data_IF_616543958377
#
_entry.id   IF_616543958377
#
_cell.length_a   1.000
_cell.length_b   1.000
_cell.length_c   1.000
_cell.angle_alpha   90.00
_cell.angle_beta   90.00
_cell.angle_gamma   90.00
#
_symmetry.space_group_name_H-M   'P 1'
#
loop_
_entity.id
_entity.type
_entity.pdbx_description
1 polymer ?
#
# COMPACT_ATOMS: atom_id res chain seq x y z
N UNK A 1 -70.15 -20.94 -14.70
CA UNK A 1 -68.72 -21.03 -14.86
C UNK A 1 -68.20 -19.99 -14.55
N UNK A 2 -67.53 -20.65 -13.04
CA UNK A 2 -66.75 -19.56 -12.06
C UNK A 2 -65.18 -19.62 -12.81
N UNK A 3 -64.32 -18.24 -13.11
CA UNK A 3 -63.39 -17.37 -13.38
C UNK A 3 -62.82 -17.22 -12.07
N UNK A 4 -61.64 -17.95 -11.75
CA UNK A 4 -60.51 -17.41 -10.19
C UNK A 4 -59.85 -17.03 -11.21
N UNK A 5 -59.91 -15.82 -11.13
CA UNK A 5 -58.16 -14.52 -11.04
C UNK A 5 -57.36 -15.12 -10.11
N UNK A 6 -56.23 -15.42 -9.95
CA UNK A 6 -54.84 -15.51 -9.57
C UNK A 6 -54.61 -14.01 -9.17
N UNK A 7 -54.71 -13.48 -8.05
CA UNK A 7 -53.62 -11.99 -8.18
C UNK A 7 -51.64 -12.31 -8.55
N UNK A 8 -51.39 -11.45 -9.22
CA UNK A 8 -50.12 -11.52 -9.69
C UNK A 8 -49.54 -10.44 -8.73
N UNK A 9 -48.13 -11.34 -8.48
CA UNK A 9 -47.57 -11.00 -7.14
C UNK A 9 -46.75 -10.07 -7.87
N UNK A 10 -46.70 -8.78 -6.57
CA UNK A 10 -45.60 -7.44 -7.43
C UNK A 10 -44.23 -7.65 -7.49
N UNK A 11 -42.93 -7.84 -8.13
CA UNK A 11 -41.92 -7.72 -8.87
C UNK A 11 -41.77 -7.19 -7.76
N UNK A 12 -40.27 -8.38 -6.95
CA UNK A 12 -39.24 -7.57 -6.04
C UNK A 12 -38.27 -6.37 -6.52
N UNK A 13 -38.74 -5.52 -6.01
CA UNK A 13 -37.58 -4.14 -6.01
C UNK A 13 -36.25 -4.54 -5.49
N UNK A 14 -35.31 -5.13 -7.18
CA UNK A 14 -34.09 -5.08 -6.34
C UNK A 14 -33.23 -3.56 -5.77
N UNK A 15 -32.84 -3.64 -4.73
CA UNK A 15 -32.37 -3.35 -3.58
C UNK A 15 -31.07 -2.83 -4.52
N UNK A 16 -30.85 -1.72 -5.12
CA UNK A 16 -29.83 -1.06 -5.62
C UNK A 16 -29.10 -0.86 -4.23
N UNK A 17 -27.93 -1.46 -4.01
CA UNK A 17 -27.01 -1.06 -2.60
C UNK A 17 -26.32 -0.44 -3.46
N UNK A 18 -26.41 1.03 -2.55
CA UNK A 18 -24.99 1.84 -2.82
C UNK A 18 -23.92 0.98 -2.69
N UNK A 19 -22.82 1.47 -3.49
CA UNK A 19 -20.96 1.12 -3.42
C UNK A 19 -21.03 1.62 -2.19
N UNK A 20 -20.60 0.93 -0.73
CA UNK A 20 -19.98 1.14 -0.09
C UNK A 20 -18.58 1.91 0.33
N UNK A 21 -19.09 3.78 0.11
CA UNK A 21 -18.16 4.58 -0.04
C UNK A 21 -16.94 3.64 1.02
N UNK A 22 -15.58 3.60 0.20
CA UNK A 22 -14.20 3.29 1.29
C UNK A 22 -14.14 4.71 1.77
N UNK A 23 -14.18 3.94 3.74
CA UNK A 23 -13.54 5.27 4.64
C UNK A 23 -12.42 5.95 3.54
N UNK A 24 -12.23 7.03 3.75
CA UNK A 24 -11.26 8.32 3.26
C UNK A 24 -9.77 7.15 4.11
N UNK A 25 -8.72 7.54 3.56
CA UNK A 25 -7.53 7.34 3.73
C UNK A 25 -7.22 7.92 4.78
N UNK A 26 -6.78 7.81 6.54
CA UNK A 26 -6.22 8.08 7.45
C UNK A 26 -5.44 9.55 7.03
N UNK A 27 -5.27 11.27 7.27
CA UNK A 27 -4.59 12.19 7.36
C UNK A 27 -2.79 11.92 7.92
N UNK A 28 -1.63 12.33 7.36
CA UNK A 28 -0.50 11.97 7.56
C UNK A 28 -0.30 13.01 8.46
N UNK A 29 0.14 12.26 9.09
CA UNK A 29 1.09 13.11 10.76
C UNK A 29 2.17 13.72 10.47
N UNK A 30 2.27 14.73 9.34
CA UNK A 30 2.99 15.81 9.16
C UNK A 30 3.82 16.08 10.89
N UNK A 31 5.63 15.80 9.91
CA UNK A 31 6.24 16.71 11.03
C UNK A 31 6.39 18.24 11.72
N UNK A 32 6.08 19.06 12.59
CA UNK A 32 6.37 19.98 12.76
C UNK A 32 6.95 21.15 12.02
N UNK A 33 6.67 21.61 11.53
CA UNK A 33 7.95 23.22 10.72
C UNK A 33 7.92 22.93 9.45
N UNK A 34 8.35 23.44 8.57
CA UNK A 34 8.52 23.07 7.09
C UNK A 34 10.55 23.21 7.16
N UNK A 35 10.72 22.18 6.94
CA UNK A 35 12.65 22.24 6.97
C UNK A 35 12.45 22.83 5.60
N UNK A 36 13.83 23.41 6.29
CA UNK A 36 14.76 24.35 4.41
C UNK A 36 15.94 23.24 4.07
N UNK A 37 15.49 23.10 2.87
CA UNK A 37 16.44 21.80 2.23
C UNK A 37 18.06 22.79 1.91
N UNK A 38 19.09 21.90 2.72
CA UNK A 38 20.34 22.32 2.39
C UNK A 38 21.18 21.57 1.28
N UNK A 39 20.89 22.56 0.09
CA UNK A 39 21.39 22.31 -1.22
C UNK A 39 22.86 23.02 -1.66
N UNK A 40 23.33 22.44 -2.44
CA UNK A 40 23.42 21.35 -3.38
C UNK A 40 23.25 19.71 -2.15
N UNK A 41 22.85 18.78 -2.97
CA UNK A 41 23.19 17.81 -2.01
C UNK A 41 23.75 16.67 -3.00
N UNK A 42 24.15 16.00 -2.95
CA UNK A 42 25.28 14.82 -3.23
C UNK A 42 24.46 13.12 -2.70
N UNK A 43 23.94 12.36 -3.72
CA UNK A 43 23.59 10.95 -3.32
C UNK A 43 24.04 10.50 -4.13
N UNK A 44 24.07 9.04 -3.59
CA UNK A 44 24.18 7.61 -4.52
C UNK A 44 22.72 6.77 -4.59
N UNK A 45 21.83 6.83 -5.94
CA UNK A 45 21.28 6.12 -5.99
C UNK A 45 20.86 4.97 -6.30
N UNK A 46 19.86 3.94 -5.44
CA UNK A 46 19.81 2.34 -5.74
C UNK A 46 19.98 1.70 -7.00
N UNK A 47 20.06 2.57 -8.35
CA UNK A 47 20.82 1.99 -9.49
C UNK A 47 22.08 2.28 -9.21
N UNK A 48 23.07 2.62 -8.25
CA UNK A 48 24.36 3.20 -8.62
C UNK A 48 24.56 4.38 -9.19
N UNK A 49 24.33 4.94 -9.62
CA UNK A 49 24.67 6.52 -10.24
C UNK A 49 24.51 7.46 -9.08
N UNK A 50 25.30 8.35 -9.16
CA UNK A 50 25.73 9.58 -8.54
C UNK A 50 24.67 10.81 -8.96
N UNK A 51 24.03 11.55 -8.31
CA UNK A 51 22.92 11.92 -8.46
C UNK A 51 22.98 13.22 -7.45
N UNK A 52 23.21 14.63 -8.11
CA UNK A 52 23.67 15.90 -7.59
C UNK A 52 22.53 17.17 -7.59
N UNK A 53 21.65 16.98 -6.52
CA UNK A 53 20.01 17.97 -6.14
C UNK A 53 21.05 19.15 -6.29
N UNK A 54 20.13 20.23 -6.81
CA UNK A 54 20.80 21.79 -6.64
C UNK A 54 19.38 21.91 -5.90
N UNK A 55 18.19 22.01 -6.67
CA UNK A 55 16.60 22.09 -6.15
C UNK A 55 15.91 21.47 -6.44
N UNK A 56 15.00 21.21 -5.00
CA UNK A 56 13.96 20.96 -4.55
C UNK A 56 12.71 21.74 -4.26
N UNK A 57 12.27 22.92 -4.72
CA UNK A 57 11.42 23.36 -4.89
C UNK A 57 10.10 23.13 -5.48
N UNK A 58 10.53 21.93 -6.71
CA UNK A 58 9.34 21.25 -7.83
C UNK A 58 9.44 20.10 -7.72
N UNK A 59 9.31 19.69 -6.26
CA UNK A 59 9.23 17.95 -6.20
C UNK A 59 8.03 16.61 -6.67
N UNK A 60 8.95 16.06 -6.97
CA UNK A 60 7.87 14.86 -8.15
C UNK A 60 8.17 13.42 -7.35
N UNK A 61 7.37 12.65 -6.50
CA UNK A 61 7.68 11.37 -6.43
C UNK A 61 6.44 10.76 -7.12
N UNK A 62 7.41 9.69 -7.68
CA UNK A 62 6.29 8.66 -9.03
C UNK A 62 5.98 7.12 -8.10
N UNK A 63 5.79 7.21 -6.79
CA UNK A 63 5.26 6.17 -6.23
C UNK A 63 4.43 6.73 -4.78
N UNK A 64 3.27 6.34 -4.11
CA UNK A 64 2.83 6.88 -3.19
C UNK A 64 3.12 6.80 -2.11
N UNK A 65 4.44 5.83 -1.55
CA UNK A 65 5.30 5.43 -0.61
C UNK A 65 6.21 6.47 -0.35
N UNK A 66 6.58 7.01 -2.05
CA UNK A 66 7.82 7.89 -1.77
C UNK A 66 6.90 9.40 -1.10
N UNK A 67 5.91 10.01 -2.02
CA UNK A 67 4.90 10.62 -1.61
C UNK A 67 4.56 10.85 -0.17
N UNK A 68 4.34 9.98 0.76
CA UNK A 68 3.73 9.81 1.89
C UNK A 68 5.04 10.39 2.82
N UNK A 69 6.19 9.99 2.29
CA UNK A 69 7.50 10.13 2.91
C UNK A 69 7.61 11.79 2.78
N UNK A 70 7.90 12.44 1.99
CA UNK A 70 7.92 13.57 0.93
C UNK A 70 6.56 14.57 2.26
N UNK A 71 5.79 13.96 2.13
CA UNK A 71 4.52 15.01 2.59
C UNK A 71 4.74 15.09 3.90
N UNK A 72 4.84 14.32 4.73
CA UNK A 72 5.16 13.37 6.38
C UNK A 72 6.52 14.89 6.96
N UNK A 73 7.59 14.77 5.71
CA UNK A 73 8.53 15.61 5.88
C UNK A 73 8.05 17.14 6.20
N UNK A 74 6.90 17.66 5.80
CA UNK A 74 6.85 18.57 6.05
C UNK A 74 6.87 19.61 4.26
N UNK A 75 7.24 18.46 3.13
CA UNK A 75 7.78 19.18 1.96
C UNK A 75 6.27 19.18 0.84
N UNK A 76 5.13 18.92 1.55
CA UNK A 76 4.02 18.68 0.75
C UNK A 76 3.83 20.10 -0.40
N UNK A 77 3.91 21.15 -0.15
CA UNK A 77 3.35 22.59 -0.61
C UNK A 77 4.67 22.43 -1.88
N UNK A 78 5.99 21.85 -1.93
CA UNK A 78 7.13 21.57 -3.11
C UNK A 78 6.33 20.18 -4.09
N UNK A 79 5.44 19.57 -3.80
CA UNK A 79 5.23 18.64 -4.35
C UNK A 79 3.81 18.51 -5.79
N UNK A 80 4.57 18.47 -6.47
CA UNK A 80 3.80 19.04 -8.20
C UNK A 80 2.57 17.68 -8.90
N UNK A 81 3.13 16.44 -8.38
CA UNK A 81 2.20 15.92 -9.06
C UNK A 81 2.04 14.34 -8.18
N UNK A 82 1.62 13.77 -8.28
CA UNK A 82 1.16 12.53 -7.76
C UNK A 82 0.98 11.38 -8.17
N UNK A 83 1.62 10.08 -7.84
CA UNK A 83 1.10 8.55 -8.10
C UNK A 83 -0.53 8.23 -7.84
N UNK A 84 -1.16 7.32 -8.63
CA UNK A 84 -2.44 6.95 -8.19
C UNK A 84 -2.89 6.28 -6.67
N UNK A 85 -1.14 5.74 -6.07
CA UNK A 85 -1.46 5.22 -4.66
C UNK A 85 -1.47 5.96 -3.84
N UNK A 86 -0.80 7.39 -3.66
CA UNK A 86 -0.94 8.37 -2.86
C UNK A 86 -2.44 8.91 -2.53
N UNK A 87 -3.04 7.95 -2.08
CA UNK A 87 -4.44 8.06 -1.69
C UNK A 87 -4.91 9.25 -0.39
N UNK A 88 -4.06 9.88 0.12
CA UNK A 88 -4.08 10.63 1.51
C UNK A 88 -4.54 11.98 0.71
N UNK A 89 -5.30 12.72 1.64
CA UNK A 89 -6.27 13.69 1.59
C UNK A 89 -5.29 15.05 0.84
N UNK A 90 -4.06 15.25 1.44
CA UNK A 90 -3.32 16.20 1.11
C UNK A 90 -2.57 15.88 -0.22
N UNK A 91 -2.74 14.62 -0.57
CA UNK A 91 -1.91 15.13 -2.44
C UNK A 91 -3.47 14.63 -2.82
N UNK A 92 -4.82 14.63 -2.85
CA UNK A 92 -5.53 14.87 -3.49
C UNK A 92 -6.26 15.62 -4.58
N UNK A 93 -5.70 16.44 -4.20
CA UNK A 93 -5.16 18.07 -5.52
C UNK A 93 -4.48 18.04 -7.01
N UNK A 94 -3.64 17.24 -6.68
CA UNK A 94 -1.95 17.10 -7.35
C UNK A 94 -2.72 16.38 -8.14
N UNK A 95 -2.13 16.58 -9.69
CA UNK A 95 -2.14 16.23 -11.18
C UNK A 95 -1.70 14.77 -11.12
N UNK A 96 -2.26 13.49 -11.24
CA UNK A 96 -2.07 11.96 -11.72
C UNK A 96 -1.25 11.66 -12.47
N UNK A 97 0.19 11.89 -12.73
CA UNK A 97 1.36 11.02 -13.41
C UNK A 97 1.93 9.80 -13.82
N UNK A 98 1.78 8.56 -12.82
CA UNK A 98 1.84 7.56 -12.31
C UNK A 98 0.84 6.83 -11.90
N UNK A 99 0.27 5.45 -12.82
CA UNK A 99 -0.60 4.65 -12.61
C UNK A 99 -0.10 3.50 -12.47
N UNK A 100 -0.06 2.52 -11.53
CA UNK A 100 0.68 1.63 -10.92
C UNK A 100 1.53 1.46 -11.24
N UNK A 101 2.73 1.02 -12.08
CA UNK A 101 4.24 1.38 -12.53
C UNK A 101 4.29 2.24 -13.53
N UNK A 102 2.95 2.54 -14.28
CA UNK A 102 3.23 3.24 -15.88
C UNK A 102 3.36 4.55 -15.66
N UNK A 103 4.86 5.23 -15.99
CA UNK A 103 4.68 6.82 -15.91
C UNK A 103 4.53 7.42 -17.08
N UNK A 104 3.79 8.70 -17.17
CA UNK A 104 3.52 9.59 -18.32
C UNK A 104 4.26 10.47 -18.49
N UNK A 105 5.75 10.24 -19.12
CA UNK A 105 6.54 11.33 -19.47
C UNK A 105 6.19 12.72 -19.75
N UNK A 106 5.47 12.54 -20.82
CA UNK A 106 4.47 13.76 -20.53
C UNK A 106 3.70 14.87 -20.14
N UNK A 107 3.44 13.84 -19.03
CA UNK A 107 2.67 14.34 -17.67
C UNK A 107 3.52 14.90 -16.66
N UNK A 108 5.12 14.03 -16.61
CA UNK A 108 5.61 14.43 -15.68
C UNK A 108 6.57 15.70 -16.24
N UNK A 109 6.87 15.85 -17.53
CA UNK A 109 7.68 16.91 -18.37
C UNK A 109 7.01 18.15 -18.11
N UNK A 110 5.69 18.33 -18.22
CA UNK A 110 4.68 19.50 -18.40
C UNK A 110 4.61 19.69 -16.69
N UNK A 111 4.84 19.46 -15.92
CA UNK A 111 4.49 19.91 -14.75
C UNK A 111 6.23 20.34 -13.94
N UNK A 112 7.26 20.40 -15.22
CA UNK A 112 8.37 20.89 -14.64
C UNK A 112 9.31 20.67 -13.53
N UNK A 113 9.36 19.56 -13.12
CA UNK A 113 9.64 19.39 -11.76
C UNK A 113 11.21 19.77 -11.65
N UNK A 114 11.92 19.85 -10.82
CA UNK A 114 13.50 20.36 -10.19
C UNK A 114 13.62 18.90 -9.88
N UNK A 115 13.10 18.36 -9.20
CA UNK A 115 13.96 16.17 -8.70
C UNK A 115 12.79 15.65 -9.13
N UNK A 116 12.65 14.40 -9.53
CA UNK A 116 12.25 13.19 -9.21
C UNK A 116 12.35 12.06 -8.59
N UNK A 117 11.61 11.56 -8.14
CA UNK A 117 11.98 10.43 -6.63
C UNK A 117 11.35 9.49 -7.38
N UNK A 118 12.02 8.38 -7.80
CA UNK A 118 11.13 7.01 -7.69
C UNK A 118 11.99 5.97 -7.21
N UNK A 119 10.82 4.57 -7.04
CA UNK A 119 11.70 3.23 -6.88
C UNK A 119 11.94 2.58 -8.15
N UNK A 120 12.61 1.15 -7.90
CA UNK A 120 13.72 0.11 -8.78
C UNK A 120 12.13 -0.43 -9.27
N UNK A 121 10.89 -0.37 -9.76
CA UNK A 121 9.70 -0.98 -9.92
C UNK A 121 9.15 -0.16 -10.63
N UNK A 122 9.42 1.19 -10.62
CA UNK A 122 8.61 2.59 -11.49
C UNK A 122 9.29 2.49 -12.80
N UNK A 123 8.33 2.55 -13.81
CA UNK A 123 8.27 2.08 -15.50
C UNK A 123 7.43 2.66 -16.26
N UNK A 124 7.54 2.31 -17.68
CA UNK A 124 8.60 1.60 -18.04
C UNK A 124 9.92 1.85 -18.18
N UNK A 125 10.94 1.20 -18.21
CA UNK A 125 12.01 1.62 -18.34
C UNK A 125 12.54 3.01 -19.32
N UNK A 126 12.18 2.42 -20.30
CA UNK A 126 12.27 3.94 -21.40
C UNK A 126 11.71 4.56 -21.00
N UNK A 127 10.16 5.05 -20.68
CA UNK A 127 10.33 6.41 -19.70
C UNK A 127 10.89 6.79 -18.44
N UNK A 128 11.80 5.94 -17.64
CA UNK A 128 12.61 6.85 -16.76
C UNK A 128 13.89 6.80 -17.50
N UNK A 129 14.35 6.43 -18.60
CA UNK A 129 15.28 6.83 -19.34
C UNK A 129 15.60 8.11 -20.23
N UNK A 130 14.32 8.38 -20.52
CA UNK A 130 13.71 9.78 -20.98
C UNK A 130 13.25 10.60 -20.25
N UNK A 131 13.41 10.32 -19.05
CA UNK A 131 13.02 11.68 -17.68
C UNK A 131 15.17 11.68 -17.15
N UNK A 132 15.81 10.84 -17.42
CA UNK A 132 16.67 11.23 -17.29
C UNK A 132 17.48 12.01 -18.41
N UNK A 133 17.16 11.26 -19.42
CA UNK A 133 17.78 12.35 -20.60
C UNK A 133 17.15 13.83 -21.05
N UNK A 134 15.92 13.71 -20.26
CA UNK A 134 15.54 15.57 -19.92
C UNK A 134 16.15 16.43 -18.87
N UNK A 135 17.84 16.27 -18.48
CA UNK A 135 18.24 16.82 -17.69
C UNK A 135 17.67 16.86 -16.65
N UNK A 136 16.63 16.54 -15.96
CA UNK A 136 16.49 16.74 -14.52
C UNK A 136 16.74 15.72 -13.52
N UNK A 137 17.34 15.90 -12.29
CA UNK A 137 17.93 14.74 -11.08
C UNK A 137 16.65 13.72 -10.93
N UNK A 138 16.72 12.50 -11.44
CA UNK A 138 15.81 11.40 -11.10
C UNK A 138 16.68 10.73 -9.81
N UNK A 139 16.30 10.56 -8.67
CA UNK A 139 16.83 9.18 -7.75
C UNK A 139 16.26 8.32 -7.61
N UNK A 140 16.29 7.36 -7.90
CA UNK A 140 16.11 6.10 -7.29
C UNK A 140 15.93 5.93 -6.00
N UNK A 141 14.90 5.70 -4.98
CA UNK A 141 14.93 4.94 -3.80
C UNK A 141 14.43 3.84 -3.67
N UNK A 142 15.57 2.63 -2.71
CA UNK A 142 15.06 1.67 -2.50
C UNK A 142 13.57 1.48 -1.98
N UNK A 143 13.44 0.25 -2.43
CA UNK A 143 11.66 0.13 -2.17
C UNK A 143 11.78 -0.51 -0.92
N UNK A 144 10.58 -0.55 0.21
CA UNK A 144 10.56 -0.99 1.49
C UNK A 144 9.60 -2.18 1.40
N UNK A 145 9.71 -3.24 1.77
CA UNK A 145 8.91 -4.95 1.69
C UNK A 145 8.77 -5.37 2.80
N UNK A 146 9.49 -4.85 3.62
CA UNK A 146 9.48 -5.15 5.61
C UNK A 146 9.57 -3.89 6.30
N UNK A 147 9.17 -3.64 7.33
CA UNK A 147 9.19 -2.99 8.84
C UNK A 147 10.74 -2.88 8.82
N UNK A 148 11.48 -3.15 8.75
CA UNK A 148 13.17 -2.80 8.92
C UNK A 148 13.55 -1.52 8.33
N UNK A 149 12.95 -2.18 6.41
CA UNK A 149 13.54 -1.22 5.21
C UNK A 149 12.67 0.56 5.56
N UNK A 150 11.78 0.69 6.35
CA UNK A 150 11.07 1.91 6.51
C UNK A 150 11.87 3.12 6.61
N UNK A 151 12.53 3.03 7.99
CA UNK A 151 13.27 3.70 8.85
C UNK A 151 14.67 4.30 7.53
N UNK A 152 15.57 3.39 6.86
CA UNK A 152 16.16 3.37 5.87
C UNK A 152 15.38 4.11 4.64
N UNK A 153 14.08 4.54 4.11
CA UNK A 153 13.65 4.20 3.34
C UNK A 153 13.60 6.30 3.17
N UNK A 154 13.01 6.10 4.44
CA UNK A 154 12.42 7.41 4.93
C UNK A 154 13.94 8.51 4.97
N UNK A 155 15.16 8.02 5.42
CA UNK A 155 16.29 8.46 5.31
C UNK A 155 16.93 8.83 4.09
N UNK A 156 16.46 8.14 3.01
CA UNK A 156 17.32 8.25 1.62
C UNK A 156 16.65 9.12 1.06
N UNK A 157 15.13 9.27 0.97
CA UNK A 157 14.04 10.21 0.54
C UNK A 157 14.58 11.54 0.93
N UNK A 158 14.92 12.10 2.44
CA UNK A 158 15.03 13.06 3.19
C UNK A 158 16.86 13.50 2.64
N UNK A 159 17.76 13.01 2.71
CA UNK A 159 18.96 13.21 2.46
C UNK A 159 18.93 13.44 0.74
N UNK A 160 18.37 13.10 -0.14
CA UNK A 160 18.02 13.38 -1.68
C UNK A 160 17.30 14.27 -1.39
N UNK A 161 16.64 15.19 -0.59
CA UNK A 161 15.86 16.35 -0.37
C UNK A 161 16.56 16.96 0.35
N UNK A 162 17.61 17.25 0.85
CA UNK A 162 18.56 18.08 1.64
C UNK A 162 18.19 18.08 3.23
N UNK A 163 16.93 17.76 3.76
CA UNK A 163 16.85 17.57 4.90
C UNK A 163 16.90 16.19 5.65
N UNK A 164 18.36 15.85 5.97
CA UNK A 164 18.34 14.61 6.58
C UNK A 164 18.25 14.75 8.25
N UNK A 165 18.22 16.02 8.67
CA UNK A 165 17.67 16.02 10.18
C UNK A 165 16.75 15.82 10.42
N UNK A 166 15.46 16.49 9.44
CA UNK A 166 14.00 15.55 9.53
C UNK A 166 13.83 14.44 9.32
N UNK A 167 14.66 13.67 8.17
CA UNK A 167 14.69 12.37 7.79
C UNK A 167 14.76 11.31 9.48
N UNK A 168 15.85 11.59 9.45
CA UNK A 168 16.49 11.09 11.06
C UNK A 168 15.02 11.23 12.28
N UNK A 169 14.61 12.73 12.29
CA UNK A 169 13.23 12.85 13.23
C UNK A 169 12.15 11.38 13.00
N UNK A 170 11.79 12.01 11.75
CA UNK A 170 11.12 10.97 11.23
C UNK A 170 10.52 9.58 10.82
N UNK A 171 12.31 8.86 11.05
CA UNK A 171 12.30 7.90 11.00
C UNK A 171 12.69 7.31 12.61
N UNK A 172 13.33 7.94 13.42
CA UNK A 172 13.12 7.73 14.93
C UNK A 172 11.77 7.42 15.62
N UNK A 173 10.54 8.58 15.00
CA UNK A 173 9.09 8.86 15.40
C UNK A 173 8.23 7.18 14.91
N UNK A 174 8.73 6.74 14.04
CA UNK A 174 8.09 5.52 12.94
C UNK A 174 8.59 4.46 13.42
N UNK A 175 9.66 3.96 13.78
CA UNK A 175 10.74 3.18 14.67
C UNK A 175 9.68 2.80 15.96
N UNK A 176 9.29 4.24 16.78
CA UNK A 176 8.88 4.35 18.50
C UNK A 176 7.13 3.45 18.03
N UNK A 177 6.91 4.62 16.92
CA UNK A 177 5.34 3.86 16.95
C UNK A 177 5.19 2.47 16.41
N UNK A 178 5.98 1.93 15.38
CA UNK A 178 5.99 0.58 15.03
C UNK A 178 6.42 -0.15 16.19
N UNK A 179 7.22 0.28 17.01
CA UNK A 179 7.40 -0.71 18.54
C UNK A 179 6.74 -0.56 19.24
N UNK A 180 5.58 0.32 19.25
CA UNK A 180 4.58 0.38 20.52
C UNK A 180 3.53 -0.22 19.43
N UNK A 181 3.12 -0.47 18.59
CA UNK A 181 1.90 -1.06 17.65
C UNK A 181 2.73 -2.86 17.93
N UNK A 182 3.38 -3.04 17.32
CA UNK A 182 3.88 -4.62 17.99
C UNK A 182 3.58 -5.00 19.13
N UNK A 183 3.79 -4.35 20.10
CA UNK A 183 3.96 -4.38 21.57
C UNK A 183 2.12 -4.78 22.32
N UNK A 184 1.26 -3.99 21.35
CA UNK A 184 -0.33 -4.24 21.28
C UNK A 184 -0.72 -5.85 21.27
N UNK A 185 0.53 -6.56 20.47
CA UNK A 185 0.17 -7.58 19.99
C UNK A 185 -0.38 -9.06 21.44
N UNK A 186 -1.08 -9.69 21.56
CA UNK A 186 -1.61 -10.74 22.51
C UNK A 186 0.20 -11.37 22.87
N UNK A 187 0.22 -11.29 23.66
CA UNK A 187 1.44 -12.05 24.59
C UNK A 187 0.94 -13.72 25.16
N UNK A 188 1.27 -14.72 24.48
CA UNK A 188 0.25 -16.12 25.18
C UNK A 188 -0.77 -16.34 24.32
N UNK A 189 -1.26 -15.74 23.45
CA UNK A 189 -2.49 -16.20 22.65
C UNK A 189 -1.70 -17.35 21.32
N UNK A 190 -2.68 -18.09 21.01
CA UNK A 190 -2.16 -18.86 19.53
C UNK A 190 -2.50 -17.89 18.81
N UNK A 191 -1.64 -17.72 17.62
CA UNK A 191 -0.97 -17.39 16.50
C UNK A 191 -1.96 -17.46 15.90
N UNK A 192 -2.98 -16.41 14.97
CA UNK A 192 -4.05 -16.60 14.09
C UNK A 192 -3.47 -16.97 12.68
N UNK A 193 -3.04 -18.06 11.80
CA UNK A 193 -3.09 -18.59 10.90
C UNK A 193 -3.59 -16.89 9.33
N UNK A 194 -2.92 -16.00 8.98
CA UNK A 194 -3.56 -15.27 8.15
C UNK A 194 -3.26 -15.62 6.73
N UNK A 195 -3.94 -15.36 5.58
CA UNK A 195 -3.72 -15.44 4.39
C UNK A 195 -4.37 -14.25 3.78
N UNK A 196 -2.73 -13.98 3.19
CA UNK A 196 -3.05 -12.23 2.39
C UNK A 196 -3.50 -12.47 0.93
N UNK A 197 -4.51 -12.11 0.50
CA UNK A 197 -4.82 -12.54 -0.77
C UNK A 197 -5.04 -11.02 -1.85
N UNK A 198 -4.24 -10.50 -2.49
CA UNK A 198 -4.00 -9.39 -3.51
C UNK A 198 -4.98 -9.91 -4.90
N UNK A 199 -6.28 -8.94 -4.75
CA UNK A 199 -7.40 -9.42 -5.88
C UNK A 199 -7.67 -8.20 -6.57
N UNK A 200 -7.77 -8.05 -8.16
CA UNK A 200 -8.29 -7.32 -8.84
C UNK A 200 -9.73 -7.80 -9.76
N UNK A 201 -10.79 -8.24 -9.35
CA UNK A 201 -11.48 -9.37 -9.89
C UNK A 201 -11.98 -9.31 -11.46
N UNK A 202 -12.29 -7.52 -11.60
CA UNK A 202 -12.58 -6.96 -12.59
C UNK A 202 -11.40 -7.15 -13.74
N UNK A 203 -10.15 -7.19 -13.19
CA UNK A 203 -9.17 -7.65 -13.88
C UNK A 203 -8.44 -9.19 -13.91
N UNK A 204 -9.65 -10.54 -13.23
CA UNK A 204 -9.15 -11.58 -13.65
C UNK A 204 -7.94 -11.73 -12.24
N UNK A 205 -7.52 -10.87 -11.60
CA UNK A 205 -5.91 -10.78 -10.92
C UNK A 205 -6.48 -11.71 -9.44
N UNK A 206 -5.61 -12.87 -9.25
CA UNK A 206 -6.25 -13.35 -7.94
C UNK A 206 -4.94 -14.15 -7.13
N UNK A 207 -4.24 -13.51 -6.57
CA UNK A 207 -2.81 -14.35 -6.02
C UNK A 207 -3.09 -14.41 -4.44
N UNK A 208 -1.90 -14.92 -3.91
CA UNK A 208 -1.56 -15.34 -2.51
C UNK A 208 -0.72 -14.32 -2.12
N UNK A 209 -0.04 -13.65 -1.13
CA UNK A 209 1.28 -13.45 -0.58
C UNK A 209 1.87 -14.37 -0.12
N UNK A 210 2.80 -14.86 -0.58
CA UNK A 210 4.29 -15.65 0.71
C UNK A 210 5.50 -14.64 0.85
N UNK A 211 6.48 -15.18 1.07
CA UNK A 211 7.41 -14.55 1.44
C UNK A 211 7.85 -13.35 0.77
N UNK A 212 8.31 -12.50 1.21
CA UNK A 212 8.50 -11.19 0.77
C UNK A 212 7.28 -10.34 0.15
N UNK A 213 6.13 -10.73 0.23
CA UNK A 213 4.72 -9.60 -0.19
C UNK A 213 4.83 -8.38 0.35
N UNK A 214 5.60 -8.05 1.60
CA UNK A 214 5.54 -7.43 2.45
C UNK A 214 4.46 -7.85 3.74
N UNK A 215 3.18 -8.37 3.17
CA UNK A 215 2.07 -8.33 3.77
C UNK A 215 2.61 -9.41 5.09
N UNK A 216 3.82 -10.65 4.72
CA UNK A 216 4.34 -11.28 5.46
C UNK A 216 4.86 -10.62 6.59
N UNK A 217 5.58 -9.25 6.63
CA UNK A 217 6.34 -8.98 7.65
C UNK A 217 5.33 -7.92 8.29
N UNK A 218 4.00 -7.62 7.91
CA UNK A 218 2.62 -7.08 8.69
C UNK A 218 2.11 -7.79 9.53
N UNK A 219 2.16 -9.18 9.05
CA UNK A 219 1.10 -10.41 9.44
C UNK A 219 1.92 -10.71 10.97
N UNK A 220 3.19 -11.06 10.53
CA UNK A 220 4.09 -11.74 12.22
C UNK A 220 4.47 -10.65 12.98
N UNK A 221 4.75 -9.47 12.43
CA UNK A 221 4.29 -8.30 13.57
C UNK A 221 3.44 -7.97 14.23
N UNK A 222 2.39 -8.08 13.61
CA UNK A 222 0.84 -8.45 14.35
C UNK A 222 0.58 -9.50 15.13
N UNK A 223 1.32 -10.52 15.48
CA UNK A 223 1.09 -11.55 16.22
C UNK A 223 0.96 -12.75 15.43
N UNK A 224 0.46 -12.76 13.99
CA UNK A 224 0.01 -13.98 13.16
C UNK A 224 1.18 -14.36 12.56
N UNK A 225 0.55 -15.79 11.65
CA UNK A 225 1.50 -16.46 10.68
C UNK A 225 0.76 -16.26 9.81
N UNK A 226 2.01 -15.72 8.72
CA UNK A 226 1.44 -15.36 7.32
C UNK A 226 1.30 -16.93 6.90
N UNK A 227 0.46 -17.54 6.17
CA UNK A 227 -0.14 -18.34 6.04
C UNK A 227 0.70 -19.07 4.58
N UNK A 228 0.63 -18.16 3.30
CA UNK A 228 1.54 -18.17 2.21
C UNK A 228 3.46 -19.02 2.64
N UNK A 229 3.88 -17.72 3.48
CA UNK A 229 5.14 -18.54 3.79
C UNK A 229 5.11 -19.72 4.53
N UNK A 230 4.21 -19.86 5.64
CA UNK A 230 4.09 -21.20 6.56
C UNK A 230 4.12 -22.16 5.22
N UNK A 231 3.00 -22.10 4.16
CA UNK A 231 3.12 -23.13 3.22
C UNK A 231 4.48 -23.40 2.29
N UNK A 232 5.12 -22.49 2.14
CA UNK A 232 6.87 -22.72 1.73
C UNK A 232 6.45 -21.91 0.35
N UNK A 233 5.35 -20.99 0.29
CA UNK A 233 5.92 -20.06 -0.86
C UNK A 233 6.54 -19.16 -1.08
N UNK A 234 7.65 -19.27 -1.63
CA UNK A 234 8.71 -18.44 -1.64
C UNK A 234 8.84 -17.30 -3.12
N UNK A 235 7.90 -17.17 -3.52
CA UNK A 235 7.52 -16.06 -4.50
C UNK A 235 6.35 -14.91 -3.51
N UNK A 236 6.91 -13.52 -3.51
CA UNK A 236 5.74 -12.46 -3.46
C UNK A 236 4.65 -12.85 -3.35
N UNK A 237 4.26 -13.69 -4.86
CA UNK A 237 2.69 -13.45 -5.31
C UNK A 237 2.65 -14.41 -5.87
N UNK A 238 1.38 -15.87 -5.70
CA UNK A 238 1.51 -16.77 -6.51
C UNK A 238 -0.19 -16.97 -6.61
N UNK A 239 -0.17 -17.62 -7.95
CA UNK A 239 -2.07 -17.40 -8.41
C UNK A 239 -2.59 -18.64 -6.99
N UNK A 240 -3.92 -17.85 -7.42
CA UNK A 240 -4.46 -18.47 -6.07
C UNK A 240 -5.12 -20.30 -6.90
N UNK A 241 -4.65 -21.37 -5.99
CA UNK A 241 -5.52 -22.50 -5.95
C UNK A 241 -6.48 -22.86 -5.10
N UNK A 242 -7.72 -23.60 -5.24
CA UNK A 242 -8.80 -24.12 -3.85
C UNK A 242 -8.00 -24.89 -3.15
N UNK A 243 -6.77 -26.26 -3.47
CA UNK A 243 -6.15 -26.82 -2.93
C UNK A 243 -4.78 -25.74 -1.88
N UNK A 244 -4.82 -24.93 -2.61
CA UNK A 244 -3.61 -24.23 -1.90
C UNK A 244 -4.53 -23.19 -0.67
N UNK A 245 -5.42 -22.88 -0.96
CA UNK A 245 -6.62 -22.18 0.15
C UNK A 245 -6.94 -23.32 1.31
N UNK A 246 -7.10 -24.43 0.66
CA UNK A 246 -7.81 -25.23 1.71
C UNK A 246 -6.44 -25.79 3.19
N UNK A 247 -5.23 -26.01 1.84
CA UNK A 247 -4.46 -26.24 2.82
C UNK A 247 -3.66 -25.35 3.53
N UNK A 248 -3.78 -24.00 3.15
CA UNK A 248 -3.27 -23.00 3.93
C UNK A 248 -4.04 -22.85 5.56
N UNK A 249 -5.41 -23.25 5.53
CA UNK A 249 -6.41 -23.16 6.56
C UNK A 249 -6.16 -21.80 7.27
N UNK A 250 -6.89 -20.82 6.42
CA UNK A 250 -6.60 -19.83 7.24
C UNK A 250 -7.60 -19.10 8.50
N UNK A 251 -7.50 -18.64 9.64
CA UNK A 251 -8.33 -18.60 10.47
C UNK A 251 -8.70 -16.53 9.91
N UNK A 252 -7.92 -16.27 9.23
CA UNK A 252 -8.41 -14.90 9.08
C UNK A 252 -7.66 -14.49 7.30
N UNK A 253 -8.43 -13.73 6.64
CA UNK A 253 -8.09 -13.39 5.32
C UNK A 253 -7.74 -11.81 5.22
N UNK A 254 -6.64 -11.51 5.29
CA UNK A 254 -6.87 -10.03 4.65
C UNK A 254 -6.37 -10.12 3.12
N UNK A 255 -7.37 -8.51 3.24
CA UNK A 255 -7.00 -7.90 1.61
C UNK A 255 -6.71 -7.01 1.74
N UNK A 256 -7.04 -6.09 0.56
CA UNK A 256 -6.92 -4.86 0.28
C UNK A 256 -7.98 -3.99 -0.60
N UNK A 257 -8.50 -3.48 0.43
CA UNK A 257 -10.03 -2.48 0.17
C UNK A 257 -10.39 -2.74 -1.10
N UNK A 258 -10.36 -1.98 -1.98
CA UNK A 258 -10.51 -2.07 -3.04
C UNK A 258 -10.61 -3.15 -4.30
N UNK A 259 -9.55 -4.47 -3.95
CA UNK A 259 -9.53 -5.57 -4.25
C UNK A 259 -10.86 -6.70 -3.81
N UNK A 260 -11.22 -6.46 -2.27
CA UNK A 260 -11.97 -7.53 -1.58
C UNK A 260 -13.51 -6.35 -2.55
N UNK A 261 -13.57 -5.24 -2.46
CA UNK A 261 -15.01 -4.57 -3.87
C UNK A 261 -15.15 -4.63 -4.65
N UNK A 262 -13.61 -5.52 -5.70
CA UNK A 262 -13.26 -5.84 -7.04
C UNK A 262 -14.20 -7.45 -7.32
N UNK A 263 -14.60 -8.12 -6.00
CA UNK A 263 -15.11 -9.42 -6.04
C UNK A 263 -16.49 -9.28 -5.46
N UNK A 264 -17.02 -8.31 -5.40
CA UNK A 264 -18.59 -7.95 -4.68
C UNK A 264 -18.42 -8.18 -3.23
N UNK A 265 -17.20 -7.57 -2.49
CA UNK A 265 -17.58 -7.76 -0.98
C UNK A 265 -17.10 -8.95 -0.42
N UNK A 266 -17.27 -9.44 1.10
CA UNK A 266 -17.40 -10.47 1.56
C UNK A 266 -17.87 -11.35 1.00
N UNK A 267 -19.37 -11.37 0.61
CA UNK A 267 -19.92 -12.29 -0.16
C UNK A 267 -19.59 -12.89 -1.36
N UNK A 268 -19.11 -11.97 -2.28
CA UNK A 268 -18.41 -12.14 -3.68
C UNK A 268 -17.07 -13.06 -3.21
N UNK A 269 -16.28 -12.77 -2.06
CA UNK A 269 -14.98 -13.40 -1.62
C UNK A 269 -15.00 -14.75 -1.29
N UNK A 270 -16.15 -15.04 -0.48
CA UNK A 270 -16.71 -16.66 -0.05
C UNK A 270 -17.18 -17.25 -1.29
N UNK A 271 -16.99 -16.40 -2.10
CA UNK A 271 -17.67 -17.75 -3.68
C UNK A 271 -16.53 -17.72 -4.34
N UNK A 272 -15.55 -17.46 -4.32
CA UNK A 272 -14.12 -17.82 -4.63
C UNK A 272 -13.67 -19.01 -3.61
N UNK A 273 -13.46 -20.33 -5.41
CA UNK A 273 -13.23 -21.45 -5.03
C UNK A 273 -12.58 -21.60 -3.96
N UNK A 274 -12.23 -22.47 -2.59
CA UNK A 274 -11.47 -22.72 -1.51
C UNK A 274 -12.09 -21.67 -0.82
N UNK A 275 -12.59 -20.92 -0.66
CA UNK A 275 -12.05 -19.78 0.76
C UNK A 275 -13.60 -20.21 1.30
N UNK A 276 -14.48 -20.78 0.87
CA UNK A 276 -16.00 -21.60 2.03
C UNK A 276 -15.36 -22.55 2.76
N UNK A 277 -14.60 -23.40 1.85
CA UNK A 277 -13.79 -24.44 2.62
C UNK A 277 -12.64 -24.07 3.96
N UNK A 278 -12.17 -23.01 3.76
CA UNK A 278 -11.62 -22.63 4.59
C UNK A 278 -12.10 -21.90 6.70
N UNK A 279 -11.11 -22.45 7.73
CA UNK A 279 -12.17 -21.51 8.81
C UNK A 279 -12.17 -20.15 8.80
N UNK A 280 -11.28 -19.48 7.67
CA UNK A 280 -11.90 -17.79 8.10
C UNK A 280 -13.44 -17.54 7.14
N UNK A 281 -13.36 -18.09 6.00
CA UNK A 281 -14.36 -18.24 4.96
C UNK A 281 -16.30 -18.60 5.69
N UNK A 282 -15.79 -19.88 6.28
CA UNK A 282 -16.78 -20.52 7.05
C UNK A 282 -17.12 -19.10 8.26
N UNK A 283 -16.19 -18.37 8.97
CA UNK A 283 -16.80 -17.58 10.07
C UNK A 283 -16.51 -16.11 9.57
N UNK A 284 -16.04 -16.10 8.12
CA UNK A 284 -16.76 -14.89 7.27
C UNK A 284 -15.24 -14.25 8.02
N UNK A 285 -14.55 -14.29 8.40
CA UNK A 285 -13.02 -13.21 9.13
C UNK A 285 -12.06 -12.79 7.90
N UNK A 286 -12.71 -11.87 7.61
CA UNK A 286 -12.34 -11.17 6.36
C UNK A 286 -11.16 -9.46 7.41
N UNK A 287 -10.37 -9.73 7.37
CA UNK A 287 -9.51 -7.93 7.53
C UNK A 287 -9.12 -7.35 6.62
N UNK A 288 -10.00 -6.08 5.83
CA UNK A 288 -9.56 -5.34 5.06
C UNK A 288 -8.70 -3.82 5.21
N UNK A 289 -7.88 -3.61 4.44
CA UNK A 289 -6.92 -2.87 4.28
C UNK A 289 -6.81 -1.58 3.22
N UNK A 290 -6.92 -0.03 3.76
CA UNK A 290 -6.96 0.94 2.72
C UNK A 290 -5.51 0.66 1.74
N UNK A 291 -5.60 0.32 0.06
CA UNK A 291 -5.00 0.11 -0.67
C UNK A 291 -3.26 0.77 -0.67
N UNK A 292 -3.38 2.16 -0.33
CA UNK A 292 -2.69 2.96 -0.06
C UNK A 292 -1.71 3.21 0.98
N UNK A 293 -2.35 1.50 2.11
CA UNK A 293 -1.32 1.77 2.86
C UNK A 293 -0.83 0.74 3.22
N UNK A 294 -1.28 -0.60 2.70
CA UNK A 294 -1.01 -1.94 3.15
C UNK A 294 0.94 -2.15 2.79
N UNK A 295 0.65 -1.96 2.17
CA UNK A 295 1.83 -2.50 1.54
C UNK A 295 2.92 -1.25 1.18
N UNK A 296 2.50 -0.23 1.49
CA UNK A 296 2.88 1.31 1.34
C UNK A 296 4.27 1.57 2.51
N UNK A 297 4.71 0.65 3.21
CA UNK A 297 5.73 0.84 3.77
C UNK A 297 6.37 2.16 4.25
N UNK A 298 5.21 3.19 4.68
CA UNK A 298 5.59 4.57 4.74
C UNK A 298 5.45 4.84 6.48
N UNK A 299 5.65 5.85 7.07
CA UNK A 299 5.67 6.43 7.52
C UNK A 299 3.96 6.24 8.47
N UNK A 300 3.03 6.16 7.65
CA UNK A 300 1.41 5.58 7.97
C UNK A 300 1.76 3.44 8.61
N UNK A 301 2.42 3.24 8.41
CA UNK A 301 2.82 1.75 8.98
C UNK A 301 2.77 1.02 10.16
N UNK A 302 3.12 2.08 11.17
CA UNK A 302 2.49 2.15 12.38
C UNK A 302 1.32 1.92 12.40
N UNK A 303 0.43 2.76 12.25
CA UNK A 303 -0.98 2.25 12.10
C UNK A 303 -1.86 1.54 11.59
N UNK A 304 -1.44 1.07 10.21
CA UNK A 304 -1.62 0.12 9.91
C UNK A 304 -1.31 -1.43 10.70
N UNK A 305 -0.24 -1.02 11.54
CA UNK A 305 -0.02 -2.21 12.24
C UNK A 305 -0.79 -2.79 13.28
N UNK A 306 -1.32 -1.38 13.87
CA UNK A 306 -2.04 -1.03 15.06
C UNK A 306 -3.94 -1.80 14.66
N UNK A 307 -4.26 -1.41 13.58
CA UNK A 307 -5.57 -2.24 12.60
C UNK A 307 -5.40 -3.49 12.63
N UNK A 308 -3.90 -4.41 12.13
CA UNK A 308 -4.07 -5.42 11.92
C UNK A 308 -3.89 -6.11 13.16
N UNK A 309 -3.33 -5.79 14.81
CA UNK A 309 -3.27 -6.15 15.72
C UNK A 309 -4.43 -6.27 16.14
N UNK A 310 -5.33 -5.27 15.94
CA UNK A 310 -6.69 -4.95 17.15
C UNK A 310 -8.10 -5.99 16.02
N UNK A 311 -7.79 -6.44 15.04
CA UNK A 311 -8.40 -6.99 14.04
C UNK A 311 -8.49 -8.36 13.53
N UNK A 312 -7.29 -8.44 14.02
CA UNK A 312 -6.61 -10.20 13.42
C UNK A 312 -6.72 -10.96 14.71
N UNK A 313 -6.65 -10.25 15.93
CA UNK A 313 -7.26 -11.17 17.00
C UNK A 313 -8.50 -11.04 18.08
N UNK A 314 -9.78 -10.06 17.07
CA UNK A 314 -10.81 -10.03 17.62
C UNK A 314 -11.38 -11.32 17.79
N UNK A 315 -12.27 -11.81 18.05
CA UNK A 315 -12.71 -13.21 18.31
C UNK A 315 -13.95 -13.48 17.24
#
# INVERSE_FOLDING_TARGET
MCACGSPARPPLAATTRTPQEQPPAPPLEILPGTPDPKLPTEVTSADGKQVTITDASRILPLTGAISEVVFTLGLGNRVVGRDIAATFPEAAHLPLVTRAHDVSVEGVLSLRPTVILADEETGPPEAMEQLRGSGIPVVIVKPAWSLPEVAPRIKAIAQALGVAEAGERLAGRTEAQVKAARAKAPAGAAKPRVAFLYLRGTAGVYLIGGKGSGADSMIEAAGGVDAGTAMGLTKAFTPITSEALIAARPDVILVMSKGLQSVGGIDGLVRIQGIAQTPAGQRRRVVDVEDGSLLNFGPRTARVLETLVERMHQA
#
